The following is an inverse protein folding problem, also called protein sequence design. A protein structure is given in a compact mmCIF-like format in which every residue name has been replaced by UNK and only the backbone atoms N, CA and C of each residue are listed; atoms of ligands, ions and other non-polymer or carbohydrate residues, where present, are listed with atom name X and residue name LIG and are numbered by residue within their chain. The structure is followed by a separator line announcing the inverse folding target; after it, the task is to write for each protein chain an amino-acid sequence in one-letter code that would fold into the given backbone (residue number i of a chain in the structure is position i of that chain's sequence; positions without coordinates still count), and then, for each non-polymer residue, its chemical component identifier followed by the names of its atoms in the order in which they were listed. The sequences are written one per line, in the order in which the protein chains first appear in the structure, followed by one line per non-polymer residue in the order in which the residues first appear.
data_IF_015847923538
#
_entry.id   IF_015847923538
#
_cell.length_a   1.000
_cell.length_b   1.000
_cell.length_c   1.000
_cell.angle_alpha   90.00
_cell.angle_beta   90.00
_cell.angle_gamma   90.00
#
_symmetry.space_group_name_H-M   'P 1'
#
loop_
_entity.id
_entity.type
_entity.pdbx_description
1 polymer ?
#
# COMPACT_ATOMS: atom_id res chain seq x y z
N UNK A 1 8.17 7.52 11.31
CA UNK A 1 8.62 6.66 10.49
C UNK A 1 8.17 6.82 9.21
N UNK A 2 8.65 6.23 8.26
CA UNK A 2 8.48 5.77 6.82
C UNK A 2 7.91 4.65 6.92
N UNK A 3 7.15 4.86 5.50
CA UNK A 3 6.34 3.56 5.38
C UNK A 3 7.23 2.95 3.65
N UNK A 4 7.88 1.85 4.29
CA UNK A 4 7.81 0.86 2.98
C UNK A 4 7.31 -0.14 2.73
N UNK A 5 6.50 -0.21 1.76
CA UNK A 5 6.01 -1.43 1.30
C UNK A 5 7.50 -2.37 0.32
N UNK A 6 7.43 -3.46 1.25
CA UNK A 6 8.19 -4.75 0.55
C UNK A 6 7.45 -5.51 -0.08
N UNK A 7 7.81 -5.64 -1.77
CA UNK A 7 6.73 -6.98 -2.03
C UNK A 7 8.09 -8.26 -2.41
N UNK A 8 7.83 -9.31 -2.35
CA UNK A 8 8.63 -10.45 -2.30
C UNK A 8 7.82 -11.63 -3.45
N UNK A 9 8.56 -13.00 -3.82
CA UNK A 9 7.88 -13.55 -4.63
C UNK A 9 9.06 -14.91 -3.87
N UNK A 10 8.40 -16.13 -4.26
CA UNK A 10 9.07 -17.41 -3.91
C UNK A 10 10.16 -17.69 -5.01
N UNK A 11 10.64 -17.08 -5.58
CA UNK A 11 11.43 -16.68 -6.67
C UNK A 11 12.35 -15.89 -5.55
N UNK A 12 12.67 -15.43 -5.01
CA UNK A 12 13.60 -14.43 -4.53
C UNK A 12 13.83 -13.09 -5.37
N UNK A 13 12.75 -12.59 -6.30
CA UNK A 13 12.50 -10.99 -6.16
C UNK A 13 11.83 -9.98 -5.23
N UNK A 14 12.66 -9.41 -4.77
CA UNK A 14 12.57 -8.05 -4.31
C UNK A 14 11.98 -6.73 -4.67
N UNK A 15 11.13 -6.16 -4.43
CA UNK A 15 10.92 -5.01 -4.42
C UNK A 15 10.57 -3.81 -3.22
N UNK A 16 10.96 -2.62 -3.15
CA UNK A 16 10.60 -1.93 -2.19
C UNK A 16 10.15 -0.46 -2.83
N UNK A 17 8.83 -0.11 -2.70
CA UNK A 17 7.75 1.09 -2.53
C UNK A 17 8.01 1.93 -0.96
N UNK A 18 8.41 2.84 -1.41
CA UNK A 18 8.18 3.84 -0.55
C UNK A 18 7.71 4.56 -0.45
N UNK A 19 6.39 4.70 0.82
CA UNK A 19 5.07 5.41 0.41
C UNK A 19 5.07 7.07 1.40
N UNK A 20 6.22 7.38 1.72
CA UNK A 20 6.31 8.40 2.53
C UNK A 20 6.02 8.30 4.31
N UNK A 21 5.31 8.88 5.11
CA UNK A 21 5.37 8.97 6.23
C UNK A 21 3.58 8.96 6.55
N UNK A 22 3.28 7.81 7.26
CA UNK A 22 2.28 7.65 7.78
C UNK A 22 1.09 9.07 8.37
N UNK A 23 2.04 9.83 8.65
CA UNK A 23 1.87 11.20 9.00
C UNK A 23 1.26 11.96 7.92
N UNK A 24 2.04 11.77 7.02
CA UNK A 24 1.56 12.86 5.33
C UNK A 24 0.71 11.79 5.02
N UNK A 25 0.37 10.37 4.76
CA UNK A 25 -0.76 10.01 4.58
C UNK A 25 -2.28 9.99 5.08
N UNK A 26 -2.16 10.30 6.30
CA UNK A 26 -3.08 10.65 7.25
C UNK A 26 -3.15 11.97 7.75
N UNK A 27 -2.42 13.18 7.39
CA UNK A 27 -2.83 14.37 6.83
C UNK A 27 -3.75 14.58 5.47
N UNK A 28 -3.40 13.94 4.70
CA UNK A 28 -4.30 14.09 3.17
C UNK A 28 -5.20 13.19 3.46
N UNK A 29 -5.45 11.97 3.80
CA UNK A 29 -6.96 11.03 3.60
C UNK A 29 -7.59 11.39 4.89
N UNK A 30 -9.11 11.56 4.84
CA UNK A 30 -9.94 11.51 5.49
C UNK A 30 -10.29 10.13 6.10
N UNK A 31 -10.51 10.04 7.52
CA UNK A 31 -10.98 8.67 8.08
C UNK A 31 -12.04 8.01 7.65
N UNK A 32 -12.87 8.65 7.39
CA UNK A 32 -14.13 7.70 6.78
C UNK A 32 -14.14 7.48 5.03
N UNK A 33 -12.83 8.18 4.28
CA UNK A 33 -12.17 7.42 3.32
C UNK A 33 -11.72 5.66 3.69
N UNK A 34 -10.85 6.14 4.90
CA UNK A 34 -9.60 4.91 5.32
C UNK A 34 -11.09 3.54 5.94
N UNK A 35 -12.41 3.98 6.32
CA UNK A 35 -13.25 3.38 6.64
C UNK A 35 -13.77 2.50 5.26
N UNK A 36 -13.96 2.86 4.41
CA UNK A 36 -13.93 1.54 3.10
C UNK A 36 -12.99 1.32 2.34
N UNK A 37 -11.87 1.42 3.25
CA UNK A 37 -10.39 1.13 2.79
C UNK A 37 -9.77 0.22 3.84
N UNK A 38 -10.23 -0.93 3.90
CA UNK A 38 -10.01 -2.87 5.29
C UNK A 38 -8.67 -2.54 5.16
N UNK A 39 -7.82 -2.74 3.90
CA UNK A 39 -6.55 -2.83 3.77
C UNK A 39 -5.42 -1.81 4.36
N UNK A 40 -5.88 -0.99 3.63
CA UNK A 40 -5.09 0.67 4.27
C UNK A 40 -5.45 1.00 5.87
N UNK A 41 -6.93 0.50 5.82
CA UNK A 41 -7.17 0.90 7.77
C UNK A 41 -6.11 -0.34 8.13
N UNK A 42 -5.91 -1.74 8.39
CA UNK A 42 -4.98 -2.52 8.62
C UNK A 42 -3.88 -1.97 8.91
N UNK A 43 -3.35 -1.53 7.33
CA UNK A 43 -1.62 -1.36 7.23
C UNK A 43 -1.54 -0.07 8.25
N UNK A 44 -2.25 1.05 8.15
CA UNK A 44 -2.40 2.39 8.90
C UNK A 44 -2.12 2.17 10.82
N UNK A 45 -3.05 0.68 11.23
CA UNK A 45 -3.26 0.05 12.75
C UNK A 45 -1.90 -0.92 12.95
N UNK A 46 -1.62 -1.32 12.31
CA UNK A 46 -0.65 -2.37 12.14
C UNK A 46 1.22 -1.75 12.06
N UNK A 47 0.90 -0.54 11.57
CA UNK A 47 2.41 0.29 11.61
C UNK A 47 2.45 0.91 12.85
N UNK A 48 1.13 1.41 13.57
CA UNK A 48 1.46 1.88 15.47
C UNK A 48 1.52 0.64 16.41
N UNK A 49 1.50 -0.69 15.69
CA UNK A 49 1.86 -2.08 16.49
C UNK A 49 3.43 -2.43 16.14
N UNK A 50 4.16 -2.55 16.62
CA UNK A 50 5.14 -2.88 15.90
C UNK A 50 5.38 -4.92 15.35
N UNK A 51 4.02 -5.07 15.08
CA UNK A 51 3.34 -6.21 14.97
C UNK A 51 3.86 -6.41 13.31
N UNK A 52 4.70 -7.25 12.54
CA UNK A 52 4.96 -7.54 11.13
C UNK A 52 3.69 -7.86 10.39
N UNK A 53 3.31 -6.61 9.63
CA UNK A 53 2.16 -6.48 8.90
C UNK A 53 2.24 -6.88 7.63
N UNK A 54 1.42 -8.25 7.06
CA UNK A 54 1.92 -9.01 6.24
C UNK A 54 0.06 -9.60 5.56
N UNK A 55 0.32 -9.22 4.06
CA UNK A 55 -0.84 -9.67 3.50
C UNK A 55 -0.25 -10.54 1.71
N UNK A 56 -1.38 -11.25 1.59
CA UNK A 56 -1.04 -12.36 0.24
C UNK A 56 -2.46 -12.22 -0.62
N UNK A 57 -2.10 -12.95 -1.55
CA UNK A 57 -3.54 -13.29 -2.84
C UNK A 57 -4.53 -12.42 -2.28
N UNK A 58 -5.61 -12.81 -2.08
CA UNK A 58 -6.47 -11.59 -2.31
C UNK A 58 -6.89 -10.40 -1.88
N UNK A 59 -6.05 -10.26 -0.25
CA UNK A 59 -6.05 -8.84 0.43
C UNK A 59 -4.96 -8.15 -0.37
N UNK A 60 -4.32 -8.81 -0.80
CA UNK A 60 -3.09 -8.04 -2.03
C UNK A 60 -3.72 -7.08 -3.29
N UNK A 61 -4.66 -8.06 -3.23
CA UNK A 61 -5.32 -7.66 -4.79
C UNK A 61 -6.48 -6.54 -4.50
N UNK A 62 -7.03 -7.13 -2.97
CA UNK A 62 -7.91 -5.59 -2.47
C UNK A 62 -7.51 -4.31 -1.91
N UNK A 63 -6.09 -4.65 -2.00
CA UNK A 63 -5.47 -3.61 -1.14
C UNK A 63 -4.55 -2.35 -2.83
N UNK A 64 -4.26 -3.26 -3.94
CA UNK A 64 -4.51 -2.54 -5.43
C UNK A 64 -5.78 -1.65 -5.56
N UNK A 65 -6.72 -2.12 -5.12
CA UNK A 65 -7.78 -1.89 -5.73
C UNK A 65 -8.20 -0.92 -4.84
N UNK A 66 -7.91 -0.76 -3.72
CA UNK A 66 -7.79 0.83 -2.52
C UNK A 66 -6.75 1.67 -2.85
N UNK A 67 -5.55 1.32 -3.50
CA UNK A 67 -5.04 2.18 -3.88
C UNK A 67 -5.62 3.10 -5.32
N UNK A 68 -6.26 2.07 -6.32
CA UNK A 68 -6.80 2.70 -7.43
C UNK A 68 -8.02 3.67 -7.52
N UNK A 69 -8.69 3.53 -6.19
CA UNK A 69 -9.80 3.92 -5.43
C UNK A 69 -9.32 5.03 -4.91
N UNK A 70 -8.04 5.51 -3.83
CA UNK A 70 -7.33 6.59 -3.43
C UNK A 70 -6.96 7.38 -4.38
N UNK A 71 -6.27 6.65 -5.57
CA UNK A 71 -5.90 7.59 -6.84
C UNK A 71 -6.83 8.27 -7.76
N UNK A 72 -8.00 7.49 -7.69
CA UNK A 72 -9.31 8.12 -8.24
C UNK A 72 -9.87 9.33 -7.76
N UNK A 73 -9.60 9.69 -6.25
CA UNK A 73 -10.72 10.12 -5.22
C UNK A 73 -9.63 11.39 -5.37
N UNK A 74 -10.78 12.52 -4.92
CA UNK A 74 -10.50 13.96 -5.59
C UNK A 74 -9.77 14.39 -4.15
N UNK A 75 -8.89 13.77 -3.85
CA UNK A 75 -8.11 13.57 -2.53
C UNK A 75 -6.93 14.20 -2.62
N UNK A 76 -6.31 15.48 -2.58
CA UNK A 76 -4.63 15.64 -2.53
C UNK A 76 -3.81 15.00 -2.14
N UNK A 77 -3.10 13.84 -2.80
CA UNK A 77 -2.22 13.23 -2.77
C UNK A 77 -0.94 13.98 -3.32
N UNK A 78 -0.05 14.11 -2.22
CA UNK A 78 1.73 14.33 -2.80
C UNK A 78 2.28 13.64 -3.50
N UNK A 79 2.54 14.63 -4.85
CA UNK A 79 3.37 13.90 -5.90
C UNK A 79 4.19 12.79 -5.81
N UNK A 80 4.96 13.03 -4.75
CA UNK A 80 5.31 11.67 -4.50
C UNK A 80 4.86 10.78 -3.65
N UNK A 81 3.80 10.86 -3.18
CA UNK A 81 3.36 9.21 -2.82
C UNK A 81 2.07 8.99 -3.94
N UNK A 82 1.69 9.81 -4.60
CA UNK A 82 1.00 9.52 -6.24
C UNK A 82 2.15 8.71 -7.15
N UNK A 83 3.43 9.21 -6.81
CA UNK A 83 4.08 8.40 -7.85
C UNK A 83 4.46 6.64 -7.09
N UNK A 84 4.53 6.85 -5.84
CA UNK A 84 4.73 5.63 -5.35
C UNK A 84 3.69 4.92 -5.39
N UNK A 85 2.38 5.54 -5.53
CA UNK A 85 1.39 4.26 -5.57
C UNK A 85 1.53 3.52 -6.74
N UNK A 86 1.14 5.06 -7.69
CA UNK A 86 1.82 4.43 -9.94
C UNK A 86 2.06 3.29 -10.00
N UNK A 87 3.77 4.05 -9.26
CA UNK A 87 4.86 2.64 -9.35
C UNK A 87 4.57 1.19 -9.07
N UNK A 88 3.99 1.35 -7.73
CA UNK A 88 3.08 0.27 -7.14
C UNK A 88 2.48 -0.96 -7.64
N UNK A 89 1.47 0.07 -8.50
CA UNK A 89 0.50 -0.60 -9.31
C UNK A 89 1.12 -1.11 -10.75
N UNK A 90 2.18 -0.36 -11.57
CA UNK A 90 2.49 -0.62 -12.97
C UNK A 90 3.55 -2.19 -12.25
N UNK A 91 3.86 -1.88 -11.41
CA UNK A 91 5.05 -2.91 -11.27
C UNK A 91 3.59 -4.62 -11.49
N UNK A 92 3.04 -4.82 -10.55
CA UNK A 92 2.23 -6.11 -10.37
C UNK A 92 1.33 -6.08 -11.91
N UNK A 93 0.82 -4.71 -12.58
CA UNK A 93 0.76 -5.02 -13.98
C UNK A 93 0.30 -6.31 -14.88
N UNK A 94 1.58 -6.33 -15.37
CA UNK A 94 1.89 -7.92 -16.01
C UNK A 94 2.28 -8.70 -14.84
N UNK A 95 2.19 -9.30 -13.66
CA UNK A 95 3.06 -10.00 -12.69
C UNK A 95 1.65 -10.98 -12.03
N UNK A 96 1.99 -11.85 -12.34
CA UNK A 96 0.79 -12.93 -11.29
C UNK A 96 1.06 -13.08 -9.82
N UNK A 97 0.12 -11.87 -9.54
CA UNK A 97 -0.42 -11.53 -8.16
C UNK A 97 -0.57 -12.50 -6.84
N UNK A 98 -0.74 -14.02 -7.09
CA UNK A 98 -1.07 -15.43 -6.50
C UNK A 98 0.89 -15.73 -6.51
N UNK A 99 1.97 -15.32 -6.76
CA UNK A 99 2.84 -15.35 -6.47
C UNK A 99 4.11 -14.73 -5.43
N UNK A 100 3.44 -13.39 -5.26
CA UNK A 100 3.90 -11.95 -4.67
C UNK A 100 3.46 -12.29 -3.33
N UNK A 101 4.23 -11.85 -2.45
CA UNK A 101 3.90 -11.15 -1.07
C UNK A 101 4.33 -10.07 -0.33
N UNK A 102 3.33 -9.57 0.10
CA UNK A 102 3.21 -7.69 0.93
C UNK A 102 3.62 -7.76 2.40
N UNK A 103 5.21 -7.12 2.71
CA UNK A 103 5.13 -6.84 4.30
C UNK A 103 5.64 -5.99 4.07
N UNK A 104 5.30 -4.84 5.34
CA UNK A 104 5.87 -3.30 5.29
C UNK A 104 7.34 -3.76 6.82
N UNK A 105 7.59 -2.08 6.53
CA UNK A 105 9.23 -1.65 6.88
C UNK A 105 9.21 -0.41 7.68
#
# INVERSE_FOLDING_TARGET
MGISIIVYNDENETKLFYLGSFSALLSQVNRSTLENMPVFGKLIDSSNNEDEFFIENEDLIKFMKEIVQLLNNSIYLSENLKGSLDDFLSFFKDKKINSWKLSIA
#
